data_IF_743496256771
#
_entry.id   IF_743496256771
#
_cell.length_a   1.000
_cell.length_b   1.000
_cell.length_c   1.000
_cell.angle_alpha   90.00
_cell.angle_beta   90.00
_cell.angle_gamma   90.00
#
_symmetry.space_group_name_H-M   'P 1'
#
loop_
_entity.id
_entity.type
_entity.pdbx_description
1 polymer ?
#
# COMPACT_ATOMS: atom_id res chain seq x y z
N UNK A 1 36.98 -26.89 -4.74
CA UNK A 1 35.65 -27.23 -5.00
C UNK A 1 35.00 -27.87 -4.53
N UNK A 2 34.25 -27.42 -3.39
CA UNK A 2 33.15 -28.51 -3.05
C UNK A 2 31.87 -28.85 -3.88
N UNK A 3 32.13 -30.52 -4.46
CA UNK A 3 30.68 -30.41 -5.08
C UNK A 3 29.42 -30.17 -4.80
N UNK A 4 28.70 -29.76 -5.29
CA UNK A 4 27.11 -29.38 -4.96
C UNK A 4 26.71 -30.36 -4.96
N UNK A 5 25.64 -30.71 -3.84
CA UNK A 5 24.95 -31.42 -3.04
C UNK A 5 23.86 -31.68 -4.56
N UNK A 6 23.39 -32.64 -4.91
CA UNK A 6 22.51 -32.81 -5.79
C UNK A 6 20.81 -32.72 -4.91
N UNK A 7 20.08 -32.05 -5.88
CA UNK A 7 18.78 -32.76 -4.92
C UNK A 7 18.15 -33.53 -4.66
N UNK A 8 18.01 -34.62 -3.99
CA UNK A 8 17.04 -35.86 -3.82
C UNK A 8 16.00 -35.98 -5.18
N UNK A 9 15.29 -36.95 -5.85
CA UNK A 9 14.31 -36.82 -6.28
C UNK A 9 13.20 -37.31 -5.37
N UNK A 10 12.26 -36.52 -4.97
CA UNK A 10 10.90 -36.92 -4.33
C UNK A 10 10.37 -38.36 -4.84
N UNK A 11 10.19 -38.62 -4.32
CA UNK A 11 9.33 -40.12 -4.40
C UNK A 11 8.09 -40.01 -4.03
N UNK A 12 7.46 -41.37 -4.85
CA UNK A 12 5.50 -40.53 -4.64
C UNK A 12 5.21 -40.78 -2.89
N UNK A 13 6.11 -41.19 -2.06
CA UNK A 13 5.51 -41.52 -0.48
C UNK A 13 5.78 -39.62 -0.02
N UNK A 14 6.64 -39.03 -0.65
CA UNK A 14 6.77 -37.60 0.05
C UNK A 14 5.46 -36.90 -0.54
N UNK A 15 4.80 -37.07 -1.61
CA UNK A 15 3.65 -36.43 -2.35
C UNK A 15 2.67 -36.93 -1.62
N UNK A 16 2.90 -37.61 -1.01
CA UNK A 16 1.47 -38.98 0.02
C UNK A 16 1.45 -38.24 1.44
N UNK A 17 2.35 -37.56 2.08
CA UNK A 17 2.68 -36.72 3.01
C UNK A 17 2.43 -35.60 2.97
N UNK A 18 2.55 -34.81 1.73
CA UNK A 18 1.39 -33.44 1.79
C UNK A 18 0.49 -32.94 2.18
N UNK A 19 -0.46 -32.36 3.00
CA UNK A 19 -1.68 -32.02 3.27
C UNK A 19 -2.59 -31.22 1.88
N UNK A 20 -2.73 -31.82 0.90
CA UNK A 20 -3.55 -31.68 0.03
C UNK A 20 -4.65 -30.93 -0.36
N UNK A 21 -5.48 -31.36 0.61
CA UNK A 21 -6.76 -30.23 1.42
C UNK A 21 -6.65 -29.11 1.48
N UNK A 22 -6.10 -29.36 2.59
CA UNK A 22 -5.35 -27.89 3.35
C UNK A 22 -4.65 -26.91 2.42
N UNK A 23 -4.13 -27.40 1.44
CA UNK A 23 -3.24 -26.61 0.52
C UNK A 23 -4.48 -26.04 -0.60
N UNK A 24 -5.41 -27.07 -1.19
CA UNK A 24 -6.13 -26.87 -2.08
C UNK A 24 -7.84 -25.94 -1.41
N UNK A 25 -8.22 -26.62 0.03
CA UNK A 25 -9.30 -26.27 0.17
C UNK A 25 -9.41 -25.54 1.59
N UNK A 26 -8.18 -25.40 1.89
CA UNK A 26 -8.10 -24.96 3.48
C UNK A 26 -8.59 -23.22 3.47
N UNK A 27 -8.97 -22.68 4.47
CA UNK A 27 -9.09 -21.22 4.42
C UNK A 27 -7.74 -20.50 4.98
N UNK A 28 -7.37 -19.03 4.89
CA UNK A 28 -6.23 -18.63 5.50
C UNK A 28 -4.77 -18.58 5.35
N UNK A 29 -4.26 -18.95 6.42
CA UNK A 29 -2.94 -19.17 5.68
C UNK A 29 -2.67 -20.22 5.26
N UNK A 30 -1.70 -21.10 4.37
CA UNK A 30 -1.51 -22.49 4.14
C UNK A 30 -0.88 -23.26 5.32
N UNK A 31 -1.28 -24.71 5.03
CA UNK A 31 -0.79 -25.45 6.36
C UNK A 31 0.59 -25.43 7.05
N UNK A 32 1.87 -25.29 5.99
CA UNK A 32 2.80 -25.26 6.18
C UNK A 32 3.04 -23.75 6.03
N UNK A 33 4.31 -23.41 7.21
CA UNK A 33 5.12 -21.82 7.18
C UNK A 33 6.58 -22.44 6.46
N UNK A 34 6.80 -21.74 5.48
CA UNK A 34 8.06 -21.88 4.84
C UNK A 34 8.85 -21.51 5.76
N UNK A 35 10.26 -22.09 5.74
CA UNK A 35 11.44 -20.66 6.20
C UNK A 35 12.47 -19.96 4.69
N UNK A 36 12.47 -18.98 4.85
CA UNK A 36 13.05 -18.22 4.17
C UNK A 36 14.00 -17.47 4.51
N UNK A 37 15.44 -17.09 3.74
CA UNK A 37 16.53 -16.16 3.76
C UNK A 37 15.92 -14.97 4.35
N UNK A 38 16.24 -14.21 4.91
CA UNK A 38 15.52 -12.81 5.38
C UNK A 38 16.86 -12.07 5.24
N UNK A 39 18.17 -12.27 5.20
CA UNK A 39 19.24 -11.52 5.53
C UNK A 39 19.11 -10.30 4.27
N UNK A 40 18.47 -10.28 3.30
CA UNK A 40 18.54 -8.89 2.74
C UNK A 40 16.69 -8.26 2.92
N UNK A 41 16.39 -8.88 4.01
CA UNK A 41 15.37 -7.82 4.49
C UNK A 41 15.62 -7.45 6.13
N UNK A 42 16.68 -7.80 6.91
CA UNK A 42 17.22 -7.93 8.18
C UNK A 42 17.52 -6.09 8.18
N UNK A 43 18.55 -5.90 6.92
CA UNK A 43 18.81 -4.47 6.94
C UNK A 43 17.24 -3.06 6.73
N UNK A 44 16.42 -3.51 6.27
CA UNK A 44 15.38 -3.02 5.74
C UNK A 44 14.06 -2.54 7.14
N UNK A 45 14.07 -3.82 7.75
CA UNK A 45 13.33 -4.26 8.99
C UNK A 45 14.02 -3.43 10.07
N UNK A 46 15.00 -3.70 10.37
CA UNK A 46 15.95 -3.15 11.44
C UNK A 46 16.08 -1.16 11.27
N UNK A 47 16.27 -0.97 9.85
CA UNK A 47 15.83 1.09 9.91
C UNK A 47 14.69 0.76 10.23
N UNK A 48 13.25 0.30 9.63
CA UNK A 48 12.39 0.92 10.41
C UNK A 48 11.88 0.67 11.89
N UNK A 49 12.59 -0.57 12.18
CA UNK A 49 12.66 -0.22 13.66
C UNK A 49 12.99 0.77 14.07
N UNK A 50 14.52 0.94 13.88
CA UNK A 50 15.05 2.28 14.78
C UNK A 50 14.22 3.71 14.10
N UNK A 51 13.99 3.85 13.37
CA UNK A 51 13.24 5.05 12.96
C UNK A 51 11.88 5.05 14.13
N UNK A 52 11.19 3.97 14.64
CA UNK A 52 9.51 3.48 15.01
C UNK A 52 10.26 3.78 16.67
N UNK A 53 11.95 3.46 17.16
CA UNK A 53 12.27 3.36 18.44
C UNK A 53 13.10 5.29 18.82
N UNK A 54 12.85 6.05 18.03
CA UNK A 54 13.29 7.63 17.84
C UNK A 54 14.65 7.31 17.59
N UNK A 55 15.30 6.28 17.10
CA UNK A 55 17.28 5.94 16.50
C UNK A 55 17.30 6.76 15.55
N UNK A 56 16.13 6.66 14.56
CA UNK A 56 16.35 7.15 13.46
C UNK A 56 17.40 8.37 12.81
N UNK A 57 17.17 9.42 13.41
CA UNK A 57 18.31 10.44 13.71
C UNK A 57 20.10 9.28 13.81
N UNK A 58 20.00 8.68 14.56
CA UNK A 58 21.23 8.28 14.93
C UNK A 58 21.88 7.19 13.80
N UNK A 59 20.86 7.04 12.58
CA UNK A 59 21.46 5.59 11.78
C UNK A 59 22.10 6.63 10.44
N UNK A 60 23.36 6.03 9.96
CA UNK A 60 23.77 6.58 9.15
C UNK A 60 23.28 7.39 8.03
N UNK A 61 23.64 8.38 7.32
CA UNK A 61 22.55 9.03 6.23
C UNK A 61 22.57 8.48 5.41
N UNK A 62 23.47 7.59 4.81
CA UNK A 62 23.79 6.45 3.40
C UNK A 62 22.64 5.09 3.94
N UNK A 63 22.26 4.87 5.08
CA UNK A 63 21.51 4.17 5.32
C UNK A 63 20.18 3.55 4.67
N UNK A 64 19.95 4.18 4.17
CA UNK A 64 18.53 4.20 2.66
C UNK A 64 18.67 4.42 1.71
N UNK A 65 19.98 5.29 1.28
CA UNK A 65 20.42 5.21 -0.08
C UNK A 65 21.00 3.73 -0.33
N UNK A 66 21.93 3.22 0.42
CA UNK A 66 22.37 2.29 -0.25
C UNK A 66 21.59 0.97 -0.77
N UNK A 67 20.57 0.93 0.14
CA UNK A 67 19.38 0.48 -0.20
C UNK A 67 18.84 0.30 -1.32
N UNK A 68 18.76 -1.86 -2.15
CA UNK A 68 18.08 -1.54 -3.11
C UNK A 68 16.61 -0.82 -2.97
N UNK A 69 15.92 -0.92 -4.41
CA UNK A 69 14.91 -0.58 -4.50
C UNK A 69 14.02 -1.34 -3.78
N UNK A 70 13.79 -2.59 -3.89
CA UNK A 70 13.27 -3.70 -3.52
C UNK A 70 13.16 -3.40 -1.69
N UNK A 71 14.44 -3.28 -1.20
CA UNK A 71 15.01 -2.94 -0.06
C UNK A 71 14.24 -1.36 0.79
N UNK A 72 14.60 -0.78 -0.20
CA UNK A 72 13.43 0.19 0.12
C UNK A 72 12.30 0.48 0.14
N UNK A 73 11.33 -0.64 -0.71
CA UNK A 73 10.16 -1.08 -0.62
C UNK A 73 10.03 -2.05 0.59
N UNK A 74 10.57 -2.97 0.92
CA UNK A 74 10.01 -3.50 2.19
C UNK A 74 10.33 -2.57 3.97
N UNK A 75 11.57 -2.02 3.63
CA UNK A 75 11.44 -0.29 4.79
C UNK A 75 10.22 0.10 4.87
N UNK A 76 9.44 0.51 3.45
CA UNK A 76 8.09 1.26 3.51
C UNK A 76 6.86 0.79 4.01
N UNK A 77 7.08 -0.51 3.03
CA UNK A 77 5.96 -1.76 3.99
C UNK A 77 5.75 -2.51 4.91
N UNK A 78 7.42 -2.20 5.81
CA UNK A 78 7.41 -2.63 7.11
C UNK A 78 7.01 -1.58 7.71
N UNK A 79 7.20 -0.32 7.91
CA UNK A 79 6.31 0.60 8.53
C UNK A 79 4.85 0.72 8.22
N UNK A 80 3.95 0.30 6.72
CA UNK A 80 2.87 0.19 6.98
C UNK A 80 2.57 -1.01 7.69
N UNK A 81 2.82 -1.94 7.55
CA UNK A 81 2.64 -3.36 8.75
C UNK A 81 2.46 -2.93 9.97
N UNK A 82 3.91 -1.90 10.73
CA UNK A 82 3.45 -1.44 11.85
C UNK A 82 2.40 -0.49 11.85
N UNK A 83 2.02 0.38 11.19
CA UNK A 83 0.48 0.75 11.18
C UNK A 83 -0.92 0.57 11.12
N UNK A 84 -0.50 -0.49 10.45
CA UNK A 84 -1.73 -1.95 10.90
C UNK A 84 -1.79 -2.30 12.15
N UNK A 85 -0.86 -3.24 13.07
CA UNK A 85 -0.34 -3.27 14.23
C UNK A 85 -1.27 -2.04 15.29
N UNK A 86 -0.90 -0.57 15.01
CA UNK A 86 -0.85 0.32 15.92
C UNK A 86 -2.65 0.44 15.77
N UNK A 87 -3.28 0.48 14.50
CA UNK A 87 -4.58 0.65 14.74
C UNK A 87 -5.39 -0.87 15.32
N UNK A 88 -4.67 -2.19 14.86
CA UNK A 88 -5.32 -2.84 15.28
C UNK A 88 -5.35 -2.78 16.87
N UNK A 89 -4.11 -2.30 18.03
CA UNK A 89 -4.42 -1.69 18.87
C UNK A 89 -5.25 -0.80 19.65
N UNK A 90 -5.23 0.23 18.90
CA UNK A 90 -6.24 1.66 19.11
C UNK A 90 -6.46 2.42 17.80
N UNK A 91 -7.31 2.94 17.58
CA UNK A 91 -8.05 3.30 16.58
C UNK A 91 -7.37 4.94 16.63
N UNK A 92 -6.89 5.28 17.35
CA UNK A 92 -6.16 6.66 17.27
C UNK A 92 -4.67 6.68 17.44
N UNK A 93 -4.16 5.43 17.77
CA UNK A 93 -2.83 5.40 18.03
C UNK A 93 -1.89 5.22 16.66
N UNK A 94 -1.27 5.88 15.58
CA UNK A 94 -0.58 6.12 14.62
C UNK A 94 0.94 6.19 14.93
N UNK A 95 1.87 6.19 13.65
CA UNK A 95 3.44 6.79 13.48
C UNK A 95 3.23 8.23 13.64
N UNK A 96 3.84 8.70 14.49
CA UNK A 96 3.97 10.16 14.75
C UNK A 96 4.59 10.67 13.37
N UNK A 97 4.03 11.63 13.33
CA UNK A 97 4.08 12.93 12.00
C UNK A 97 5.72 13.07 11.81
N UNK A 98 6.08 13.33 13.03
CA UNK A 98 7.31 13.46 13.46
C UNK A 98 8.24 12.87 12.94
N UNK A 99 8.01 11.16 13.26
CA UNK A 99 9.17 10.15 12.43
C UNK A 99 8.79 10.48 10.97
N UNK A 100 7.57 10.69 10.35
CA UNK A 100 8.06 10.37 9.06
C UNK A 100 8.53 12.25 8.31
N UNK A 101 8.23 12.73 8.94
CA UNK A 101 9.24 14.19 8.72
C UNK A 101 10.31 13.99 8.79
N UNK A 102 11.07 13.33 9.50
CA UNK A 102 12.67 13.00 9.68
C UNK A 102 13.22 11.78 9.10
N UNK A 103 12.21 11.24 8.79
CA UNK A 103 12.53 10.02 7.62
C UNK A 103 12.70 10.81 6.06
N UNK A 104 11.66 11.75 5.87
CA UNK A 104 11.70 12.59 4.55
C UNK A 104 12.90 13.27 4.56
N UNK A 105 13.35 14.38 5.49
CA UNK A 105 13.98 15.07 5.56
C UNK A 105 15.67 13.91 5.36
N UNK A 106 16.11 13.45 5.78
CA UNK A 106 16.73 12.43 6.30
C UNK A 106 17.23 11.82 4.72
N UNK A 107 16.10 11.23 3.89
CA UNK A 107 16.17 10.46 2.61
C UNK A 107 14.97 10.56 1.30
N UNK A 108 14.76 11.83 1.71
CA UNK A 108 14.25 12.75 0.32
C UNK A 108 12.96 11.62 -0.13
N UNK A 109 12.18 10.49 0.63
CA UNK A 109 11.37 10.10 -0.37
C UNK A 109 10.71 10.06 -0.88
N UNK A 110 9.44 11.43 -0.68
CA UNK A 110 8.88 12.09 -1.35
C UNK A 110 9.51 12.66 -2.80
N UNK A 111 10.29 12.54 -2.94
CA UNK A 111 10.95 13.44 -4.31
C UNK A 111 11.11 11.71 -5.15
N UNK A 112 10.70 10.69 -4.34
CA UNK A 112 10.87 9.40 -5.50
C UNK A 112 9.86 9.31 -6.44
N UNK A 113 10.56 9.10 -7.99
CA UNK A 113 9.53 8.67 -8.78
C UNK A 113 8.97 7.28 -9.23
N UNK A 114 9.37 6.52 -8.00
CA UNK A 114 8.95 4.81 -8.11
C UNK A 114 7.59 4.83 -7.56
N UNK A 115 6.95 4.69 -8.67
CA UNK A 115 5.35 4.35 -8.17
C UNK A 115 5.43 3.40 -6.94
N UNK A 116 5.74 1.94 -6.62
CA UNK A 116 5.44 1.55 -5.16
C UNK A 116 5.87 2.40 -3.91
N UNK A 117 6.85 3.19 -4.41
CA UNK A 117 7.21 4.03 -3.35
C UNK A 117 6.47 4.81 -2.82
N UNK A 118 6.35 5.90 -4.02
CA UNK A 118 4.94 7.12 -3.75
C UNK A 118 3.86 6.34 -2.84
N UNK A 119 3.54 5.52 -3.18
CA UNK A 119 2.36 4.56 -2.96
C UNK A 119 1.94 4.54 -1.89
N UNK A 120 3.40 3.50 -0.80
CA UNK A 120 3.86 3.04 -0.09
C UNK A 120 3.95 4.63 1.42
N UNK A 121 4.20 5.17 0.63
CA UNK A 121 4.71 6.89 1.20
C UNK A 121 3.16 7.54 1.44
N UNK A 122 2.51 7.62 0.27
CA UNK A 122 1.54 8.17 0.45
C UNK A 122 0.08 7.83 1.75
N UNK A 123 -0.32 6.37 1.27
CA UNK A 123 -0.78 5.54 2.51
C UNK A 123 0.18 5.69 3.97
N UNK A 124 1.42 5.49 4.25
CA UNK A 124 1.95 5.90 5.58
C UNK A 124 1.53 7.38 6.34
N UNK A 125 1.57 8.21 5.02
CA UNK A 125 1.61 9.71 5.44
C UNK A 125 -0.33 10.06 5.89
N UNK A 126 -1.15 9.25 5.20
CA UNK A 126 -2.71 9.22 5.45
C UNK A 126 -2.83 8.54 6.93
N UNK A 127 -2.05 7.68 6.91
CA UNK A 127 -2.60 7.34 8.30
C UNK A 127 -2.16 8.01 9.42
N UNK A 128 -0.96 8.20 9.17
CA UNK A 128 -0.26 9.48 9.86
C UNK A 128 -1.17 10.62 10.68
N UNK A 129 -2.18 10.59 9.66
CA UNK A 129 -2.99 11.98 9.78
C UNK A 129 -1.89 12.93 9.23
N UNK A 130 -1.29 13.28 8.42
CA UNK A 130 -0.29 14.19 7.52
C UNK A 130 -0.81 14.87 6.34
N UNK A 131 -1.65 15.85 6.58
CA UNK A 131 -2.61 16.31 5.73
C UNK A 131 -1.77 16.96 4.45
N UNK A 132 -0.25 17.51 4.72
CA UNK A 132 0.82 18.30 3.73
C UNK A 132 0.58 17.33 2.41
N UNK A 133 0.18 15.87 2.58
CA UNK A 133 0.71 15.12 1.58
C UNK A 133 -0.88 14.68 0.57
N UNK A 134 -1.98 15.57 0.77
CA UNK A 134 -3.48 15.24 -0.34
C UNK A 134 -2.84 15.92 -1.32
N UNK A 135 -2.16 17.20 -2.09
CA UNK A 135 -1.94 16.73 -3.15
C UNK A 135 -1.08 16.26 -3.29
N UNK A 136 0.13 15.63 -3.12
CA UNK A 136 0.48 14.39 -3.86
C UNK A 136 -0.19 13.21 -4.25
N UNK A 137 -0.93 12.71 -3.07
CA UNK A 137 -2.00 11.58 -3.47
C UNK A 137 -2.96 11.97 -4.85
N UNK A 138 -3.68 13.25 -4.57
CA UNK A 138 -4.54 13.57 -5.76
C UNK A 138 -3.52 13.56 -7.00
N UNK A 139 -2.31 13.95 -6.86
CA UNK A 139 -1.81 14.11 -8.40
C UNK A 139 -1.22 12.34 -8.50
N UNK A 140 -0.97 11.55 -7.91
CA UNK A 140 -0.78 10.01 -8.27
C UNK A 140 -1.54 9.82 -8.51
N UNK A 141 -2.96 9.54 -7.67
CA UNK A 141 -4.49 9.28 -8.43
C UNK A 141 -4.78 9.45 -9.65
N UNK A 142 -4.66 10.73 -10.36
CA UNK A 142 -5.12 11.39 -11.45
C UNK A 142 -3.64 10.51 -12.81
N UNK A 143 -2.27 10.96 -12.08
CA UNK A 143 -1.40 9.85 -13.03
C UNK A 143 -1.81 8.11 -13.25
N UNK A 144 -2.37 7.73 -11.99
CA UNK A 144 -1.83 6.09 -11.94
C UNK A 144 -3.49 5.62 -12.34
N UNK A 145 -3.47 4.67 -13.00
CA UNK A 145 -5.03 4.00 -13.59
C UNK A 145 -4.89 1.96 -12.59
N UNK A 146 -3.66 1.95 -12.41
CA UNK A 146 -3.37 0.67 -12.03
C UNK A 146 -4.41 0.14 -10.60
N UNK A 147 -4.93 -0.62 -10.56
CA UNK A 147 -6.21 -0.86 -9.15
C UNK A 147 -5.35 -1.25 -8.12
N UNK A 148 -3.93 -1.72 -8.06
CA UNK A 148 -3.02 -1.82 -6.85
C UNK A 148 -2.81 -0.94 -6.44
N UNK A 149 -2.79 0.79 -7.07
CA UNK A 149 -3.05 1.73 -6.48
C UNK A 149 -4.20 2.08 -6.48
N UNK A 150 -4.77 2.87 -7.32
CA UNK A 150 -5.84 3.65 -7.23
C UNK A 150 -6.83 3.17 -6.15
N UNK A 151 -7.31 2.09 -6.40
CA UNK A 151 -8.07 1.20 -5.18
C UNK A 151 -8.22 1.54 -3.76
N UNK A 152 -6.83 0.74 -3.12
CA UNK A 152 -6.17 1.00 -1.70
C UNK A 152 -6.21 2.77 -1.35
N UNK A 153 -5.38 3.10 -2.71
CA UNK A 153 -5.21 4.67 -1.87
C UNK A 153 -6.41 5.84 -1.36
N UNK A 154 -7.53 5.48 -2.52
CA UNK A 154 -9.02 6.12 -2.28
C UNK A 154 -9.29 6.03 -0.85
N UNK A 155 -9.62 4.42 -0.85
CA UNK A 155 -9.83 4.05 0.40
C UNK A 155 -9.30 4.31 1.73
N UNK A 156 -7.91 4.43 1.30
CA UNK A 156 -7.19 5.18 2.52
C UNK A 156 -7.58 6.81 2.95
N UNK A 157 -7.55 7.53 1.94
CA UNK A 157 -7.99 9.12 1.89
C UNK A 157 -9.65 8.79 2.17
N UNK A 158 -10.62 8.29 1.72
CA UNK A 158 -11.81 8.07 2.22
C UNK A 158 -12.24 7.62 3.79
N UNK A 159 -11.32 6.74 4.26
CA UNK A 159 -11.03 6.38 5.70
C UNK A 159 -10.92 7.67 6.89
N UNK A 160 -10.10 8.71 5.89
CA UNK A 160 -9.61 9.25 7.40
C UNK A 160 -10.40 10.96 6.89
N UNK A 161 -11.20 11.57 7.66
CA UNK A 161 -11.74 12.52 7.49
C UNK A 161 -11.22 13.57 6.62
N UNK A 162 -10.12 14.13 7.02
CA UNK A 162 -9.58 15.23 6.41
C UNK A 162 -9.16 14.64 4.49
N UNK A 163 -9.06 13.60 4.34
CA UNK A 163 -8.85 12.87 3.48
C UNK A 163 -10.11 12.74 2.41
N UNK A 164 -11.21 12.65 2.80
CA UNK A 164 -12.09 12.27 2.17
C UNK A 164 -12.60 13.22 1.48
N UNK A 165 -12.58 14.94 1.60
CA UNK A 165 -13.25 15.48 0.68
C UNK A 165 -12.21 15.36 -1.00
N UNK A 166 -10.94 14.94 -0.77
CA UNK A 166 -9.44 14.62 -1.89
C UNK A 166 -10.65 13.38 -2.33
N UNK A 167 -10.70 12.69 -1.93
CA UNK A 167 -11.07 11.01 -2.68
C UNK A 167 -12.30 11.61 -3.20
N UNK A 168 -13.51 12.47 -3.17
CA UNK A 168 -14.63 12.34 -3.43
C UNK A 168 -14.59 13.86 -4.90
N UNK A 169 -13.44 15.04 -4.46
CA UNK A 169 -12.73 15.58 -5.51
C UNK A 169 -12.69 14.59 -6.81
N UNK A 170 -11.93 14.07 -6.12
CA UNK A 170 -10.88 13.23 -7.75
C UNK A 170 -11.43 11.94 -8.33
N UNK A 171 -12.41 11.44 -7.36
CA UNK A 171 -13.74 10.33 -8.24
C UNK A 171 -14.64 11.50 -9.17
N UNK A 172 -14.72 12.59 -8.88
CA UNK A 172 -15.83 13.04 -9.47
C UNK A 172 -15.20 13.93 -11.18
N UNK A 173 -13.65 14.06 -10.32
CA UNK A 173 -13.31 15.00 -11.79
C UNK A 173 -12.64 14.19 -12.59
N UNK A 174 -12.21 12.87 -12.12
CA UNK A 174 -11.22 11.99 -12.71
C UNK A 174 -11.70 10.85 -12.84
N UNK A 175 -12.76 10.29 -11.81
CA UNK A 175 -13.20 9.35 -12.24
C UNK A 175 -13.59 8.19 -13.47
N UNK A 176 -14.06 9.25 -14.55
CA UNK A 176 -13.89 8.93 -15.70
C UNK A 176 -12.75 8.44 -16.55
N UNK A 177 -11.93 8.89 -16.05
CA UNK A 177 -10.61 8.48 -17.06
C UNK A 177 -10.28 6.99 -16.60
N UNK A 178 -10.67 6.56 -15.32
CA UNK A 178 -10.09 5.30 -15.13
C UNK A 178 -10.50 3.94 -15.76
N UNK A 179 -10.09 2.66 -15.85
CA UNK A 179 -10.85 1.86 -16.87
C UNK A 179 -12.57 1.50 -15.67
N UNK A 180 -13.08 1.33 -16.83
CA UNK A 180 -15.09 0.97 -15.88
C UNK A 180 -14.79 0.11 -14.94
N UNK A 181 -13.49 -1.43 -14.85
CA UNK A 181 -14.05 -2.09 -13.79
C UNK A 181 -13.24 -1.07 -12.39
N UNK A 182 -12.23 -0.08 -12.48
CA UNK A 182 -11.42 0.28 -11.63
C UNK A 182 -12.56 1.12 -11.20
N UNK A 183 -13.24 2.56 -11.77
CA UNK A 183 -14.12 2.99 -11.58
C UNK A 183 -15.32 2.47 -10.53
N UNK A 184 -15.94 1.71 -11.00
CA UNK A 184 -17.09 0.79 -10.66
C UNK A 184 -16.80 0.31 -8.95
N UNK A 185 -15.67 0.17 -9.00
CA UNK A 185 -14.93 -0.73 -7.76
C UNK A 185 -14.54 0.30 -6.83
N UNK A 186 -14.13 1.53 -7.05
CA UNK A 186 -13.68 2.90 -6.49
C UNK A 186 -15.21 3.24 -5.95
N UNK A 187 -15.82 3.77 -6.76
CA UNK A 187 -17.31 3.93 -6.50
C UNK A 187 -18.28 3.66 -5.55
N UNK A 188 -18.00 2.03 -5.84
CA UNK A 188 -18.80 1.28 -4.51
C UNK A 188 -18.12 1.57 -3.37
N UNK A 189 -16.57 1.63 -2.98
CA UNK A 189 -15.63 1.45 -2.13
C UNK A 189 -15.97 2.95 -1.04
N UNK A 190 -16.11 3.82 -2.14
CA UNK A 190 -16.47 5.67 -1.43
C UNK A 190 -17.46 5.59 -1.16
N UNK A 191 -19.04 4.89 -1.70
CA UNK A 191 -20.10 4.91 -1.69
C UNK A 191 -21.03 4.01 -0.69
N UNK A 192 -20.48 2.98 -0.66
CA UNK A 192 -21.16 1.75 0.43
C UNK A 192 -21.61 2.50 1.41
N UNK A 193 -20.73 3.19 2.01
CA UNK A 193 -20.93 3.74 3.29
C UNK A 193 -22.51 4.49 3.45
N UNK A 194 -22.67 4.91 2.48
CA UNK A 194 -24.29 5.99 2.45
C UNK A 194 -25.07 4.31 1.48
N UNK A 195 -25.77 4.17 2.28
CA UNK A 195 -27.36 3.56 1.54
C UNK A 195 -27.64 4.27 0.76
N UNK A 196 -27.18 4.66 -0.73
CA UNK A 196 -28.09 5.35 -1.74
C UNK A 196 -27.66 4.95 -3.09
N UNK A 197 -28.52 5.49 -4.02
CA UNK A 197 -28.40 4.57 -5.71
C UNK A 197 -27.20 5.13 -6.49
N UNK A 198 -26.68 4.52 -7.58
CA UNK A 198 -25.45 4.80 -8.31
C UNK A 198 -26.06 6.25 -9.07
N UNK A 199 -24.71 7.20 -9.01
CA UNK A 199 -25.06 8.34 -10.22
C UNK A 199 -25.12 7.99 -11.48
N UNK A 200 -26.49 8.80 -12.06
CA UNK A 200 -27.21 8.65 -13.23
C UNK A 200 -25.81 9.01 -14.47
N UNK A 201 -25.44 8.05 -15.17
CA UNK A 201 -24.74 8.95 -16.27
C UNK A 201 -25.31 9.69 -16.58
N UNK A 202 -24.85 11.00 -17.13
CA UNK A 202 -25.06 11.91 -17.79
C UNK A 202 -25.57 11.44 -19.47
N UNK A 203 -26.49 11.31 -19.95
CA UNK A 203 -26.84 11.13 -21.10
C UNK A 203 -26.91 12.53 -22.36
N UNK A 204 -25.58 12.41 -23.15
CA UNK A 204 -25.68 13.41 -23.90
C UNK A 204 -26.96 13.30 -25.25
N UNK A 205 -27.91 13.19 -24.62
CA UNK A 205 -29.55 13.22 -25.17
C UNK A 205 -30.46 14.40 -25.15
N UNK A 206 -30.29 15.35 -25.03
CA UNK A 206 -30.40 17.05 -24.44
C UNK A 206 -30.09 17.89 -25.67
N UNK A 207 -30.18 17.83 -26.93
CA UNK A 207 -29.64 18.47 -28.13
C UNK A 207 -30.51 17.96 -28.99
N UNK A 208 -31.46 18.50 -29.03
CA UNK A 208 -32.61 18.65 -30.04
C UNK A 208 -33.73 19.05 -29.73
N UNK A 209 -34.95 20.48 -29.56
CA UNK A 209 -35.05 21.15 -30.34
C UNK A 209 -34.85 22.83 -29.74
N UNK A 210 -35.12 24.32 -30.55
CA UNK A 210 -35.94 24.24 -31.37
C UNK A 210 -35.76 24.87 -32.68
N UNK A 211 -36.31 25.36 -33.78
CA UNK A 211 -37.36 25.84 -34.37
C UNK A 211 -38.13 24.71 -35.52
#
# INVERSE_FOLDING_TARGET
FSPGSSPSRSTKGDLAAIDWEGWFRGTGTGPVRNKFDTTLRDASDALAAAWLAGEGGAQPRDAYSSLTTPQKICFLSKLVEYSDEYAARSPREVIDPAVLAGIDAAYDVSASRNSEIRFLWNVLNIRSAVASILPDAEAFLREQGRMKFVRPLMQELASAEFGRPTAEKVFAEHGNNYHPICRKMVERDLYKARGSPPLRRASSADKEAPS
#
